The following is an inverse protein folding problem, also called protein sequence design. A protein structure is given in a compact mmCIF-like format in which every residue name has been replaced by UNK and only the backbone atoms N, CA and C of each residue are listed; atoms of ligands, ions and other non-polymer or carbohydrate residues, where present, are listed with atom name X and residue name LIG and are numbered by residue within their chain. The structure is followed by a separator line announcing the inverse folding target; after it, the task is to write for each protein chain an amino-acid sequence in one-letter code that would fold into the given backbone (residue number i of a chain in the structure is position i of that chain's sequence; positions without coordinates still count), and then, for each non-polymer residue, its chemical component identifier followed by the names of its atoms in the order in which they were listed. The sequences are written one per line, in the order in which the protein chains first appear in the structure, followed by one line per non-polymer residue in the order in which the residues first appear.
data_IF_566912309181
#
_entry.id   IF_566912309181
#
_cell.length_a   1.000
_cell.length_b   1.000
_cell.length_c   1.000
_cell.angle_alpha   90.00
_cell.angle_beta   90.00
_cell.angle_gamma   90.00
#
_symmetry.space_group_name_H-M   'P 1'
#
loop_
_entity.id
_entity.type
_entity.pdbx_description
1 polymer ?
#
# COMPACT_ATOMS: atom_id res chain seq x y z
N UNK A 1 -11.94 -13.89 -15.24
CA UNK A 1 -12.11 -12.68 -15.74
C UNK A 1 -12.24 -11.21 -14.89
N UNK A 2 -11.26 -11.10 -13.93
CA UNK A 2 -11.96 -9.95 -12.91
C UNK A 2 -11.80 -8.66 -13.53
N UNK A 3 -13.23 -8.10 -13.41
CA UNK A 3 -13.53 -7.28 -14.06
C UNK A 3 -13.21 -5.96 -13.38
N UNK A 4 -12.49 -4.84 -14.15
CA UNK A 4 -11.76 -3.31 -13.48
C UNK A 4 -13.52 -2.44 -13.08
N UNK A 5 -12.98 -2.34 -12.04
CA UNK A 5 -13.41 -1.63 -10.71
C UNK A 5 -13.51 -0.40 -10.57
N UNK A 6 -13.28 0.47 -11.45
CA UNK A 6 -12.82 2.08 -10.93
C UNK A 6 -13.42 2.48 -9.90
N UNK A 7 -12.93 3.26 -9.17
CA UNK A 7 -13.28 3.74 -8.00
C UNK A 7 -12.76 5.44 -7.94
N UNK A 8 -13.15 6.37 -7.56
CA UNK A 8 -12.93 7.54 -7.45
C UNK A 8 -12.15 7.93 -5.83
N UNK A 9 -11.24 8.22 -5.68
CA UNK A 9 -10.41 8.58 -4.23
C UNK A 9 -9.97 9.88 -4.26
N UNK A 10 -9.50 10.39 -3.38
CA UNK A 10 -9.30 11.58 -3.26
C UNK A 10 -7.37 11.23 -3.18
N UNK A 11 -6.83 11.99 -4.34
CA UNK A 11 -5.19 11.38 -4.59
C UNK A 11 -4.49 11.54 -3.36
N UNK A 12 -4.94 13.13 -2.25
CA UNK A 12 -3.96 13.40 -0.94
C UNK A 12 -4.57 12.21 -0.21
N UNK A 13 -5.65 11.63 -0.02
CA UNK A 13 -6.04 10.62 1.25
C UNK A 13 -5.17 8.80 0.33
N UNK A 14 -4.84 8.87 -0.69
CA UNK A 14 -4.78 7.70 -1.24
C UNK A 14 -2.34 8.20 -1.36
N UNK A 15 -2.38 8.98 -1.23
CA UNK A 15 -0.98 9.67 -0.73
C UNK A 15 -0.51 9.48 0.66
N UNK A 16 -1.37 9.53 1.31
CA UNK A 16 -1.29 9.56 3.17
C UNK A 16 -1.43 8.48 3.29
N UNK A 17 -2.14 7.56 2.54
CA UNK A 17 -2.43 6.49 3.24
C UNK A 17 -0.39 5.35 2.98
N UNK A 18 -0.28 5.68 1.75
CA UNK A 18 1.15 4.93 1.44
C UNK A 18 2.01 5.54 1.84
N UNK A 19 2.77 6.70 2.74
CA UNK A 19 3.78 7.60 2.78
C UNK A 19 3.79 6.85 4.34
N UNK A 20 1.94 6.80 5.04
CA UNK A 20 2.59 6.16 6.76
C UNK A 20 2.43 5.31 6.60
N UNK A 21 2.13 4.43 5.79
CA UNK A 21 2.70 2.38 5.99
C UNK A 21 4.29 2.64 5.46
N UNK A 22 4.68 3.46 4.71
CA UNK A 22 6.12 3.15 4.55
C UNK A 22 7.30 4.44 5.76
N UNK A 23 6.56 5.08 6.31
CA UNK A 23 7.09 5.81 7.80
C UNK A 23 7.36 4.43 8.59
N UNK A 24 5.91 4.13 9.03
CA UNK A 24 5.83 3.68 9.84
C UNK A 24 6.65 1.52 9.95
N UNK A 25 7.06 1.27 8.89
CA UNK A 25 8.50 0.45 9.11
C UNK A 25 9.58 1.09 8.96
N UNK A 26 9.67 2.21 8.43
CA UNK A 26 11.14 2.74 8.36
C UNK A 26 11.20 2.90 10.24
N UNK A 27 10.09 3.44 10.82
CA UNK A 27 10.10 4.26 12.04
C UNK A 27 10.07 2.93 12.91
N UNK A 28 9.81 1.65 12.50
CA UNK A 28 9.76 -0.07 13.35
C UNK A 28 11.34 -0.45 13.32
N UNK A 29 11.72 0.02 11.85
CA UNK A 29 13.44 -0.77 12.13
C UNK A 29 14.09 0.47 12.60
N UNK A 30 14.02 1.31 12.81
CA UNK A 30 14.54 2.57 13.15
C UNK A 30 14.70 2.60 15.17
N UNK A 31 13.65 2.23 15.41
CA UNK A 31 13.32 1.88 16.68
C UNK A 31 13.42 0.68 17.50
N UNK A 32 13.58 -0.33 16.56
CA UNK A 32 13.70 -1.53 16.59
C UNK A 32 12.18 -2.41 17.13
N UNK A 33 11.35 -1.70 16.67
CA UNK A 33 10.03 -1.71 17.41
C UNK A 33 9.25 -3.17 16.88
N UNK A 34 9.21 -3.98 17.40
CA UNK A 34 8.41 -5.40 17.30
C UNK A 34 6.87 -4.66 16.43
N UNK A 35 6.02 -3.91 17.70
CA UNK A 35 4.93 -3.63 17.99
C UNK A 35 5.02 -2.75 17.14
N UNK A 36 5.72 -1.48 16.29
CA UNK A 36 5.28 -0.80 14.74
C UNK A 36 5.14 -1.75 13.87
N UNK A 37 5.57 -2.90 13.62
CA UNK A 37 5.59 -3.23 12.49
C UNK A 37 3.89 -4.36 12.85
N UNK A 38 3.66 -4.38 13.72
CA UNK A 38 2.68 -5.14 14.14
C UNK A 38 0.89 -3.99 13.83
N UNK A 39 1.55 -2.83 14.08
CA UNK A 39 0.84 -1.64 13.93
C UNK A 39 0.40 -1.61 12.57
N UNK A 40 1.80 -1.86 11.43
CA UNK A 40 1.87 -1.54 10.02
C UNK A 40 0.58 -2.87 9.55
N UNK A 41 1.25 -4.02 9.96
CA UNK A 41 0.55 -5.35 9.38
C UNK A 41 -1.26 -5.46 9.48
N UNK A 42 -1.64 -4.89 11.02
CA UNK A 42 -3.16 -4.48 11.29
C UNK A 42 -3.64 -3.43 10.43
N UNK A 43 -3.10 -2.39 9.59
CA UNK A 43 -3.46 -1.59 8.49
C UNK A 43 -3.31 -2.16 7.59
N UNK A 44 -2.58 -2.80 7.18
CA UNK A 44 -2.56 -3.31 5.62
C UNK A 44 -4.00 -4.55 5.73
N UNK A 45 -4.21 -5.37 6.69
CA UNK A 45 -5.14 -6.05 6.95
C UNK A 45 -6.73 -5.31 6.86
N UNK A 46 -6.69 -4.36 7.82
CA UNK A 46 -7.91 -3.78 7.83
C UNK A 46 -8.07 -3.42 6.32
N UNK A 47 -6.95 -2.40 5.83
CA UNK A 47 -7.33 -2.31 4.70
C UNK A 47 -7.67 -2.99 3.40
N UNK A 48 -7.22 -3.83 3.91
CA UNK A 48 -7.59 -5.41 2.81
C UNK A 48 -8.88 -6.05 2.97
N UNK A 49 -9.34 -5.98 3.94
CA UNK A 49 -10.65 -6.23 4.45
C UNK A 49 -11.86 -5.09 3.92
N UNK A 50 -11.61 -3.89 4.35
CA UNK A 50 -12.83 -2.84 4.65
C UNK A 50 -12.63 -2.26 2.63
N UNK A 51 -12.46 -2.55 1.90
CA UNK A 51 -12.02 -2.08 0.96
C UNK A 51 -12.09 -0.51 0.82
N UNK A 52 -11.17 -0.24 -0.53
CA UNK A 52 -10.06 1.19 -0.30
C UNK A 52 -11.31 2.48 0.11
N UNK A 53 -12.48 2.52 0.15
CA UNK A 53 -13.11 3.60 -0.16
C UNK A 53 -12.99 3.55 2.01
N UNK A 54 -13.23 2.66 2.39
CA UNK A 54 -13.41 2.70 3.95
C UNK A 54 -12.03 2.36 4.73
N UNK A 55 -10.62 2.30 4.27
CA UNK A 55 -9.60 1.77 4.90
C UNK A 55 -9.36 3.11 6.17
N UNK A 56 -8.75 2.92 6.93
CA UNK A 56 -8.75 3.85 7.98
C UNK A 56 -8.03 5.34 8.10
N UNK A 57 -7.36 5.21 7.51
CA UNK A 57 -6.38 6.43 6.89
C UNK A 57 -6.68 6.77 5.97
N UNK A 58 -7.60 6.67 4.81
CA UNK A 58 -8.26 7.74 4.00
C UNK A 58 -9.47 7.79 4.70
N UNK A 59 -10.42 7.15 5.45
CA UNK A 59 -10.98 8.00 6.32
C UNK A 59 -10.96 8.74 6.88
N UNK A 60 -9.68 8.90 7.92
CA UNK A 60 -9.04 9.74 8.27
C UNK A 60 -8.67 11.19 7.64
N UNK A 61 -7.88 10.73 6.78
CA UNK A 61 -7.53 11.89 5.85
C UNK A 61 -8.51 12.90 5.31
N UNK A 62 -9.86 11.96 4.98
CA UNK A 62 -11.03 12.70 4.42
C UNK A 62 -11.85 13.82 5.17
N UNK A 63 -11.68 12.95 6.50
CA UNK A 63 -12.90 13.89 7.56
C UNK A 63 -11.64 14.92 8.59
N UNK A 64 -10.63 14.85 8.25
CA UNK A 64 -9.47 16.25 8.78
C UNK A 64 -9.23 16.91 7.92
N UNK A 65 -7.94 16.06 7.09
CA UNK A 65 -6.52 16.94 6.35
C UNK A 65 -7.89 17.53 4.82
N UNK A 66 -8.50 17.06 4.17
CA UNK A 66 -9.13 17.06 2.99
C UNK A 66 -10.69 18.50 3.16
N UNK A 67 -10.74 18.51 4.48
CA UNK A 67 -11.25 19.46 4.32
C UNK A 67 -10.59 20.93 4.92
N UNK A 68 -9.49 20.82 4.99
CA UNK A 68 -8.61 21.63 4.92
C UNK A 68 -7.66 22.20 3.44
N UNK A 69 -7.54 21.24 3.02
CA UNK A 69 -6.83 21.04 1.50
C UNK A 69 -7.59 20.01 1.01
N UNK A 70 -8.31 20.26 0.15
CA UNK A 70 -9.35 19.79 -1.30
C UNK A 70 -8.43 19.69 -2.46
N UNK A 71 -7.98 18.17 -2.28
CA UNK A 71 -7.07 17.39 -3.84
C UNK A 71 -8.15 16.73 -4.53
N UNK A 72 -7.55 16.90 -5.67
CA UNK A 72 -7.89 16.44 -7.18
C UNK A 72 -7.96 14.52 -6.96
N UNK A 73 -9.24 14.12 -7.17
CA UNK A 73 -9.55 13.04 -7.48
C UNK A 73 -8.77 12.02 -8.35
N UNK A 74 -8.89 10.68 -7.98
CA UNK A 74 -7.71 9.71 -8.43
C UNK A 74 -8.64 8.59 -9.15
N UNK A 75 -8.56 8.15 -10.18
CA UNK A 75 -9.46 6.95 -10.72
C UNK A 75 -8.79 6.00 -10.20
N UNK A 76 -9.23 4.78 -9.16
CA UNK A 76 -7.92 3.89 -8.93
C UNK A 76 -8.83 2.38 -9.34
N UNK A 77 -8.53 1.43 -9.68
CA UNK A 77 -8.81 0.26 -9.12
C UNK A 77 -8.88 -0.39 -8.23
N UNK A 78 -9.87 -0.76 -7.59
CA UNK A 78 -10.48 -1.13 -6.30
C UNK A 78 -9.82 -2.68 -5.83
N UNK A 79 -9.78 -3.27 -6.92
CA UNK A 79 -9.24 -5.00 -6.71
C UNK A 79 -7.67 -4.88 -6.99
N UNK A 80 -7.21 -3.92 -7.60
CA UNK A 80 -5.96 -4.17 -7.58
C UNK A 80 -5.29 -3.67 -6.48
N UNK A 81 -5.87 -2.97 -6.32
CA UNK A 81 -5.08 -1.79 -4.55
C UNK A 81 -5.60 -2.87 -3.54
N UNK A 82 -6.63 -3.89 -3.59
CA UNK A 82 -7.06 -4.46 -2.23
C UNK A 82 -6.00 -5.93 -2.64
N UNK A 83 -5.54 -6.16 -3.69
CA UNK A 83 -4.30 -6.90 -4.23
C UNK A 83 -3.07 -6.63 -3.31
N UNK A 84 -2.81 -5.60 -3.18
CA UNK A 84 -1.11 -4.99 -2.99
C UNK A 84 -1.44 -5.07 -1.72
N UNK A 85 -2.67 -4.68 -1.24
CA UNK A 85 -2.69 -4.53 0.37
C UNK A 85 -2.77 -5.93 1.18
N UNK A 86 -3.35 -6.72 0.16
CA UNK A 86 -3.01 -8.47 0.35
C UNK A 86 -1.55 -8.86 0.81
N UNK A 87 -1.12 -9.02 -0.37
CA UNK A 87 0.48 -9.05 -0.72
C UNK A 87 0.94 -8.41 0.28
N UNK A 88 0.72 -6.67 0.75
CA UNK A 88 1.74 -6.34 1.81
C UNK A 88 1.66 -7.09 3.05
N UNK A 89 0.34 -7.22 3.41
CA UNK A 89 0.16 -7.51 4.45
C UNK A 89 0.32 -9.09 4.68
N UNK A 90 1.17 -10.41 3.93
CA UNK A 90 1.17 -11.04 3.66
C UNK A 90 2.84 -11.41 4.28
N UNK A 91 3.24 -10.39 3.44
CA UNK A 91 4.85 -10.10 3.62
C UNK A 91 5.32 -9.79 4.92
N UNK A 92 4.59 -8.98 5.63
CA UNK A 92 4.49 -8.28 6.87
C UNK A 92 4.05 -9.83 7.74
N UNK A 93 3.32 -9.92 7.65
CA UNK A 93 3.05 -11.25 8.74
C UNK A 93 4.25 -12.30 8.39
N UNK A 94 4.58 -12.36 7.41
CA UNK A 94 5.81 -13.27 7.26
C UNK A 94 7.03 -12.18 8.21
N UNK A 95 7.17 -11.19 8.36
CA UNK A 95 8.21 -10.34 9.29
C UNK A 95 7.74 -10.66 10.30
N UNK A 96 6.72 -10.80 11.09
CA UNK A 96 6.32 -10.61 12.32
C UNK A 96 6.77 -12.11 12.82
N UNK A 97 6.36 -13.45 12.25
CA UNK A 97 6.71 -14.77 12.31
C UNK A 97 8.15 -14.63 12.37
N UNK A 98 8.54 -13.96 11.74
CA UNK A 98 10.30 -14.21 11.92
C UNK A 98 10.81 -13.28 12.75
N UNK A 99 10.46 -12.48 13.26
CA UNK A 99 10.53 -11.74 14.52
C UNK A 99 10.29 -12.23 15.69
N UNK A 100 9.10 -12.93 15.63
CA UNK A 100 8.84 -13.49 17.15
C UNK A 100 9.32 -14.68 17.25
N UNK A 101 9.38 -15.56 16.21
CA UNK A 101 9.96 -17.08 16.30
C UNK A 101 11.58 -17.42 15.84
N UNK A 102 12.47 -16.42 15.23
CA UNK A 102 13.57 -16.66 14.63
C UNK A 102 13.98 -15.27 15.80
N UNK A 103 15.44 -15.86 16.48
CA UNK A 103 16.02 -15.22 17.33
C UNK A 103 17.30 -14.01 16.49
N UNK A 104 16.87 -14.37 15.21
CA UNK A 104 18.29 -13.64 14.15
C UNK A 104 17.77 -12.22 13.80
N UNK A 105 18.54 -11.66 13.13
CA UNK A 105 19.06 -10.42 12.68
C UNK A 105 17.15 -10.89 11.11
N UNK A 106 17.09 -11.60 10.85
CA UNK A 106 16.14 -12.46 9.41
C UNK A 106 14.91 -11.43 9.82
N UNK A 107 14.32 -11.21 10.71
CA UNK A 107 13.23 -10.58 10.83
C UNK A 107 13.80 -9.27 10.52
N UNK A 108 14.16 -8.38 10.85
CA UNK A 108 14.61 -7.16 10.29
C UNK A 108 15.22 -6.71 9.58
N UNK A 109 15.82 -7.60 8.60
CA UNK A 109 16.71 -7.74 7.48
C UNK A 109 15.01 -7.43 6.32
N UNK A 110 14.12 -8.76 6.98
CA UNK A 110 12.98 -8.91 6.27
C UNK A 110 12.35 -7.16 5.71
N UNK A 111 11.98 -6.90 7.21
CA UNK A 111 11.00 -5.55 7.42
C UNK A 111 11.66 -4.76 6.61
N UNK A 112 13.16 -4.30 6.27
CA UNK A 112 13.66 -3.79 5.81
C UNK A 112 13.70 -4.12 4.03
N UNK A 113 13.84 -4.63 3.68
CA UNK A 113 13.27 -5.09 2.21
C UNK A 113 11.73 -4.89 1.88
N UNK A 114 10.94 -5.03 2.84
CA UNK A 114 9.19 -4.24 3.11
C UNK A 114 9.12 -3.18 2.94
N UNK A 115 10.08 -2.59 3.77
CA UNK A 115 10.28 -0.78 4.18
C UNK A 115 10.76 -0.09 2.88
N UNK A 116 11.46 -0.73 1.99
CA UNK A 116 11.72 -0.52 0.85
C UNK A 116 10.79 -0.37 -0.61
N UNK A 117 10.22 -2.04 -0.36
CA UNK A 117 9.45 -1.89 -1.40
C UNK A 117 7.66 -1.38 -0.80
N UNK A 118 7.40 -0.68 0.20
CA UNK A 118 6.37 0.33 0.70
C UNK A 118 6.41 1.73 0.01
N UNK A 119 8.13 1.79 0.58
CA UNK A 119 8.44 3.46 -0.14
C UNK A 119 8.58 3.67 -1.65
N UNK A 120 8.88 2.22 -2.72
CA UNK A 120 8.73 2.36 -3.73
C UNK A 120 7.31 2.66 -4.36
N UNK A 121 6.84 1.97 -3.78
CA UNK A 121 4.87 1.53 -3.53
C UNK A 121 4.50 3.23 -3.19
N UNK A 122 4.82 3.66 -2.29
CA UNK A 122 4.44 5.68 -1.82
C UNK A 122 4.70 6.39 -3.37
N UNK A 123 5.89 5.99 -3.79
CA UNK A 123 6.37 6.84 -4.95
C UNK A 123 5.31 6.85 -6.38
N UNK A 124 4.58 5.90 -6.04
CA UNK A 124 3.75 5.51 -7.42
C UNK A 124 4.49 4.09 -8.04
N UNK A 125 5.68 3.59 -7.87
CA UNK A 125 5.85 2.31 -8.25
C UNK A 125 5.17 0.75 -7.41
N UNK A 126 4.00 0.86 -7.48
CA UNK A 126 3.49 0.00 -6.76
C UNK A 126 3.33 -1.65 -7.81
N UNK A 127 4.48 -2.65 -7.32
CA UNK A 127 4.61 -3.90 -8.16
C UNK A 127 3.54 -4.21 -8.14
N UNK A 128 3.33 -4.52 -6.86
CA UNK A 128 1.80 -5.05 -6.98
C UNK A 128 0.97 -5.60 -7.97
N UNK A 129 0.19 -3.93 -8.14
CA UNK A 129 -0.64 -3.17 -8.96
C UNK A 129 -0.12 -3.64 -9.98
N UNK A 130 1.13 -3.86 -10.34
CA UNK A 130 1.97 -4.11 -12.19
C UNK A 130 1.47 -5.50 -12.09
N UNK A 131 1.63 -6.63 -11.18
CA UNK A 131 1.48 -7.95 -11.07
C UNK A 131 0.40 -8.33 -11.59
N UNK A 132 -0.87 -7.74 -10.61
CA UNK A 132 -2.27 -7.75 -10.99
C UNK A 132 -2.99 -7.55 -12.33
N UNK A 133 -2.23 -6.15 -12.88
CA UNK A 133 -2.75 -5.89 -14.45
C UNK A 133 -1.57 -6.69 -15.34
N UNK A 134 -0.38 -7.42 -15.16
CA UNK A 134 -0.45 -8.47 -16.00
C UNK A 134 -1.02 -9.74 -15.98
N UNK A 135 -1.27 -10.06 -14.82
CA UNK A 135 -2.06 -11.53 -14.13
C UNK A 135 -3.47 -11.27 -15.29
N UNK A 136 -4.22 -10.20 -14.75
CA UNK A 136 -5.28 -10.26 -15.45
C UNK A 136 -5.89 -9.89 -16.61
N UNK A 137 -4.57 -8.98 -17.49
CA UNK A 137 -4.76 -8.53 -18.88
C UNK A 137 -4.09 -9.26 -19.68
N UNK A 138 -2.72 -10.24 -19.63
CA UNK A 138 -2.13 -11.37 -20.19
C UNK A 138 -0.37 -10.27 -20.46
N UNK A 139 -0.79 -8.80 -20.36
CA UNK A 139 0.28 -8.07 -21.06
C UNK A 139 1.26 -7.87 -20.19
N UNK A 140 2.19 -8.59 -19.96
CA UNK A 140 3.39 -8.38 -18.76
C UNK A 140 4.08 -7.63 -19.26
N UNK A 141 4.54 -7.23 -20.55
CA UNK A 141 5.90 -6.46 -20.82
C UNK A 141 5.17 -5.45 -21.30
N UNK A 142 4.90 -3.69 -20.51
CA UNK A 142 5.31 -2.47 -21.10
C UNK A 142 5.99 -1.68 -19.78
N UNK A 143 7.10 -2.23 -19.48
CA UNK A 143 7.89 -1.93 -18.63
C UNK A 143 8.45 -0.04 -19.06
N UNK A 144 7.64 1.08 -18.50
CA UNK A 144 8.13 2.36 -19.56
C UNK A 144 7.01 3.52 -18.98
N UNK A 145 5.51 3.04 -19.62
CA UNK A 145 4.71 4.21 -19.48
C UNK A 145 4.31 4.74 -17.90
N UNK A 146 5.22 5.67 -17.77
CA UNK A 146 4.93 6.73 -16.51
C UNK A 146 3.10 6.74 -16.38
N UNK A 147 2.76 6.80 -15.40
CA UNK A 147 0.94 6.97 -15.37
C UNK A 147 0.67 7.75 -15.83
N UNK A 148 0.43 8.42 -17.31
CA UNK A 148 -0.41 8.85 -18.04
C UNK A 148 -1.54 9.11 -17.15
N UNK A 149 -1.53 10.66 -16.35
CA UNK A 149 -2.48 10.95 -15.75
C UNK A 149 -4.02 11.13 -17.37
N UNK A 150 -4.72 9.87 -17.59
CA UNK A 150 -6.01 9.92 -17.72
C UNK A 150 -6.55 11.50 -17.60
N UNK A 151 -5.36 12.59 -17.76
CA UNK A 151 -6.83 13.51 -18.32
C UNK A 151 -7.94 13.51 -19.32
N UNK A 152 -8.94 13.25 -19.20
CA UNK A 152 -9.64 13.31 -19.98
C UNK A 152 -10.95 14.28 -19.16
N UNK A 153 -10.48 15.61 -19.64
CA UNK A 153 -11.18 16.00 -20.82
C UNK A 153 -13.08 16.92 -20.03
#
# INVERSE_FOLDING_TARGET
MAGFKPVSISNGAFAFCRYTVAVIFWLAIILGSREMVLAGFIILVLSALLKVRKAPLIALYTLTIERLFPSDQVIVDEKGIRFAHIVGAVVSGLCLILLYFTEGNAGWIMTGFLAVLKTSAALGFCSALKLYSCMNSGRCCRVGKFVRKFKDA
#
